data_IF_679755415723
#
_entry.id   IF_679755415723
#
_cell.length_a   1.000
_cell.length_b   1.000
_cell.length_c   1.000
_cell.angle_alpha   90.00
_cell.angle_beta   90.00
_cell.angle_gamma   90.00
#
_symmetry.space_group_name_H-M   'P 1'
#
loop_
_entity.id
_entity.type
_entity.pdbx_description
1 polymer ?
#
# COMPACT_ATOMS: atom_id res chain seq x y z
N UNK A 1 55.15 -76.07 -16.90
CA UNK A 1 56.06 -75.51 -17.70
C UNK A 1 55.88 -73.98 -18.26
N UNK A 2 56.82 -73.02 -18.31
CA UNK A 2 56.94 -71.64 -18.89
C UNK A 2 55.81 -71.08 -19.49
N UNK A 3 55.19 -70.04 -18.73
CA UNK A 3 55.83 -68.36 -19.32
C UNK A 3 55.39 -68.13 -20.72
N UNK A 4 54.75 -66.38 -20.50
CA UNK A 4 54.45 -66.08 -21.27
C UNK A 4 53.98 -64.71 -20.87
N UNK A 5 54.78 -63.24 -20.46
CA UNK A 5 54.20 -61.63 -20.30
C UNK A 5 53.74 -61.59 -21.60
N UNK A 6 52.99 -60.41 -21.32
CA UNK A 6 52.22 -59.58 -22.52
C UNK A 6 51.54 -58.43 -21.01
N UNK A 7 52.10 -57.29 -21.98
CA UNK A 7 51.71 -55.63 -21.10
C UNK A 7 50.97 -54.98 -21.75
N UNK A 8 50.14 -53.72 -21.47
CA UNK A 8 48.84 -52.82 -21.98
C UNK A 8 47.98 -52.98 -20.93
N UNK A 9 47.48 -52.28 -20.48
CA UNK A 9 47.54 -50.02 -20.57
C UNK A 9 47.06 -49.61 -19.09
N UNK A 10 47.88 -49.05 -18.28
CA UNK A 10 47.57 -47.95 -17.40
C UNK A 10 46.43 -47.21 -17.97
N UNK A 11 44.93 -47.28 -17.50
CA UNK A 11 43.55 -46.92 -17.56
C UNK A 11 43.86 -46.13 -16.06
N UNK A 12 44.56 -45.16 -16.26
CA UNK A 12 43.54 -44.28 -15.01
C UNK A 12 42.42 -43.69 -14.74
N UNK A 13 41.30 -44.41 -13.86
CA UNK A 13 40.35 -43.85 -13.91
C UNK A 13 40.51 -42.24 -13.23
N UNK A 14 40.00 -40.88 -13.94
CA UNK A 14 40.06 -39.95 -13.51
C UNK A 14 38.69 -39.60 -12.50
N UNK A 15 38.62 -40.18 -11.85
CA UNK A 15 36.82 -39.38 -11.08
C UNK A 15 36.71 -38.16 -11.36
N UNK A 16 36.13 -38.06 -12.25
CA UNK A 16 35.46 -36.79 -12.46
C UNK A 16 34.64 -36.03 -11.28
N UNK A 17 34.65 -35.84 -9.86
CA UNK A 17 33.95 -35.10 -9.02
C UNK A 17 32.79 -34.12 -9.16
N UNK A 18 32.21 -34.61 -10.01
CA UNK A 18 30.86 -33.31 -10.74
C UNK A 18 30.08 -33.21 -9.11
N UNK A 19 30.14 -33.86 -8.60
CA UNK A 19 29.06 -34.12 -7.36
C UNK A 19 29.06 -32.98 -6.59
N UNK A 20 30.05 -32.06 -6.44
CA UNK A 20 30.46 -31.14 -5.26
C UNK A 20 29.74 -29.90 -5.89
N UNK A 21 29.22 -29.87 -7.35
CA UNK A 21 28.51 -28.27 -7.60
C UNK A 21 27.13 -28.15 -7.70
N UNK A 22 26.68 -29.24 -7.40
CA UNK A 22 25.40 -29.51 -7.33
C UNK A 22 24.60 -28.24 -6.60
N UNK A 23 23.89 -27.68 -6.62
CA UNK A 23 23.50 -26.11 -5.81
C UNK A 23 22.15 -27.26 -5.41
N UNK A 24 21.55 -26.93 -4.01
CA UNK A 24 20.77 -27.44 -3.42
C UNK A 24 19.39 -27.30 -3.78
N UNK A 25 18.61 -28.30 -4.44
CA UNK A 25 17.82 -27.92 -5.24
C UNK A 25 16.45 -27.48 -3.87
N UNK A 26 16.28 -26.74 -3.39
CA UNK A 26 15.58 -25.87 -2.51
C UNK A 26 14.20 -26.25 -3.10
N UNK A 27 13.58 -26.98 -2.50
CA UNK A 27 11.43 -27.05 -2.60
C UNK A 27 11.07 -25.56 -2.78
N UNK A 28 10.59 -25.02 -4.40
CA UNK A 28 10.25 -24.30 -4.32
C UNK A 28 9.01 -23.96 -3.56
N UNK A 29 9.06 -23.63 -2.60
CA UNK A 29 7.62 -23.20 -1.88
C UNK A 29 7.32 -22.35 -2.41
N UNK A 30 5.94 -22.00 -3.07
CA UNK A 30 5.15 -21.20 -3.26
C UNK A 30 5.26 -19.94 -2.28
N UNK A 31 5.52 -18.76 -3.01
CA UNK A 31 5.52 -17.78 -1.83
C UNK A 31 4.44 -17.46 -1.33
N UNK A 32 4.65 -17.38 0.35
CA UNK A 32 3.46 -17.15 0.92
C UNK A 32 2.65 -16.01 0.40
N UNK A 33 1.51 -16.52 0.56
CA UNK A 33 0.61 -14.54 -0.47
C UNK A 33 0.71 -13.29 -0.14
N UNK A 34 1.23 -13.68 1.01
CA UNK A 34 1.64 -12.11 1.31
C UNK A 34 2.49 -11.28 1.45
N UNK A 35 3.53 -12.17 0.71
CA UNK A 35 5.18 -11.36 0.32
C UNK A 35 4.93 -11.58 -1.30
N UNK A 36 4.32 -11.60 -1.83
CA UNK A 36 4.61 -11.35 -4.00
C UNK A 36 4.68 -9.97 -3.88
N UNK A 37 5.51 -9.33 -4.16
CA UNK A 37 5.34 -7.70 -4.70
C UNK A 37 3.72 -8.06 -5.46
N UNK A 38 3.22 -7.32 -5.04
CA UNK A 38 1.68 -6.89 -5.80
C UNK A 38 2.15 -6.51 -7.06
N UNK A 39 1.71 -7.06 -8.03
CA UNK A 39 2.05 -7.73 -9.53
C UNK A 39 1.59 -6.05 -10.01
N UNK A 40 2.54 -5.59 -10.66
CA UNK A 40 2.28 -4.54 -11.34
C UNK A 40 0.81 -4.26 -12.28
N UNK A 41 0.13 -4.26 -11.89
CA UNK A 41 -1.36 -4.81 -13.07
C UNK A 41 -1.20 -3.54 -13.89
N UNK A 42 -1.67 -4.42 -15.20
CA UNK A 42 -1.60 -4.00 -16.34
C UNK A 42 -2.23 -2.67 -16.37
N UNK A 43 -2.91 -1.95 -15.71
CA UNK A 43 -4.11 -0.90 -16.28
C UNK A 43 -4.29 0.03 -14.58
N UNK A 44 -3.30 1.22 -14.54
CA UNK A 44 -3.02 2.03 -13.67
C UNK A 44 -4.40 2.47 -13.62
N UNK A 45 -4.49 3.16 -15.08
CA UNK A 45 -5.82 3.80 -15.14
C UNK A 45 -6.95 3.26 -16.07
N UNK A 46 -8.27 3.90 -15.44
CA UNK A 46 -9.97 3.54 -16.17
C UNK A 46 -10.25 4.24 -16.89
N UNK A 47 -10.16 4.13 -18.08
CA UNK A 47 -10.92 4.72 -19.50
C UNK A 47 -12.65 4.52 -19.56
N UNK A 48 -13.32 5.18 -19.97
CA UNK A 48 -14.38 4.80 -20.30
C UNK A 48 -15.12 4.65 -21.83
N UNK A 49 -16.06 4.16 -22.40
CA UNK A 49 -16.48 4.24 -23.82
C UNK A 49 -16.62 5.48 -24.14
N UNK A 50 -16.43 6.05 -25.20
CA UNK A 50 -16.70 7.27 -25.03
C UNK A 50 -17.55 7.69 -26.21
N UNK A 51 -18.42 7.68 -25.72
CA UNK A 51 -19.89 7.94 -26.21
C UNK A 51 -20.66 9.54 -26.18
N UNK A 52 -19.41 10.00 -24.95
CA UNK A 52 -19.75 11.84 -25.08
C UNK A 52 -18.46 12.28 -25.11
N UNK A 53 -18.28 13.61 -25.80
CA UNK A 53 -16.89 14.20 -25.95
C UNK A 53 -16.27 14.20 -24.57
N UNK A 54 -17.24 14.80 -23.31
CA UNK A 54 -16.51 14.97 -22.19
C UNK A 54 -16.16 13.66 -21.46
N UNK A 55 -16.26 12.32 -22.11
CA UNK A 55 -15.86 11.42 -21.46
C UNK A 55 -14.07 11.12 -22.03
N UNK A 56 -13.87 11.16 -23.48
CA UNK A 56 -13.05 11.08 -24.17
C UNK A 56 -11.79 11.27 -23.17
N UNK A 57 -11.38 12.34 -22.57
CA UNK A 57 -9.87 12.11 -22.18
C UNK A 57 -10.34 12.27 -20.57
N UNK A 58 -11.30 11.36 -19.58
CA UNK A 58 -11.26 11.07 -18.30
C UNK A 58 -10.36 10.13 -18.36
N UNK A 59 -9.54 10.27 -17.53
CA UNK A 59 -8.69 8.81 -16.96
C UNK A 59 -8.53 9.12 -15.52
N UNK A 60 -8.69 7.62 -14.73
CA UNK A 60 -9.27 7.69 -13.49
C UNK A 60 -7.86 6.75 -12.53
N UNK A 61 -7.29 7.28 -11.64
CA UNK A 61 -6.40 5.73 -11.00
C UNK A 61 -7.51 4.78 -10.51
N UNK A 62 -7.14 3.50 -10.57
CA UNK A 62 -7.52 2.45 -10.44
C UNK A 62 -7.06 1.83 -8.59
N UNK A 63 -7.86 2.02 -8.02
CA UNK A 63 -7.31 1.68 -6.74
C UNK A 63 -8.22 0.55 -6.03
N UNK A 64 -8.29 -0.69 -6.34
CA UNK A 64 -9.32 -1.61 -5.45
C UNK A 64 -9.13 -2.06 -4.42
N UNK A 65 -8.17 -1.38 -3.32
CA UNK A 65 -7.90 -1.64 -2.00
C UNK A 65 -8.67 -0.80 -1.21
N UNK A 66 -9.46 0.00 -2.02
CA UNK A 66 -10.01 1.51 -1.41
C UNK A 66 -11.11 1.04 -0.92
N UNK A 67 -11.65 1.17 0.68
CA UNK A 67 -12.29 1.65 1.63
C UNK A 67 -13.83 1.78 0.44
N UNK A 68 -15.00 1.32 0.52
CA UNK A 68 -15.70 1.80 -0.43
C UNK A 68 -17.06 2.46 0.46
N UNK A 69 -17.13 2.27 1.70
CA UNK A 69 -17.78 2.60 2.37
C UNK A 69 -17.46 3.99 3.05
N UNK A 70 -18.70 4.52 4.15
CA UNK A 70 -18.50 6.09 4.65
C UNK A 70 -17.70 5.95 6.11
N UNK A 71 -17.16 6.77 5.79
CA UNK A 71 -15.88 7.25 7.01
C UNK A 71 -16.35 6.82 8.76
N UNK A 72 -14.89 7.00 9.26
CA UNK A 72 -15.96 6.64 10.60
C UNK A 72 -16.60 8.30 11.22
N UNK A 73 -17.51 8.34 11.92
CA UNK A 73 -18.17 9.37 11.80
C UNK A 73 -17.36 10.54 13.12
N UNK A 74 -16.84 9.66 14.46
CA UNK A 74 -16.16 10.45 15.34
C UNK A 74 -15.30 10.74 14.93
N UNK A 75 -14.75 10.41 13.64
CA UNK A 75 -13.41 11.40 13.04
C UNK A 75 -13.10 12.44 11.82
N UNK A 76 -14.47 12.94 12.08
CA UNK A 76 -14.85 13.73 11.19
C UNK A 76 -16.03 15.03 11.51
N UNK A 77 -15.57 16.11 10.49
CA UNK A 77 -16.68 17.23 10.89
C UNK A 77 -16.57 18.38 9.65
N UNK A 78 -17.91 18.71 9.80
CA UNK A 78 -18.39 19.34 8.04
C UNK A 78 -17.05 20.72 7.69
N UNK A 79 -16.87 20.30 6.43
CA UNK A 79 -16.43 21.71 6.57
C UNK A 79 -17.04 22.85 5.71
N UNK A 80 -16.87 24.09 6.30
CA UNK A 80 -17.85 25.03 6.11
C UNK A 80 -16.86 25.67 4.72
N UNK A 81 -17.49 25.67 3.60
CA UNK A 81 -16.62 26.42 2.62
C UNK A 81 -16.59 27.96 2.78
N UNK A 82 -15.87 28.83 2.78
CA UNK A 82 -16.54 30.23 2.41
C UNK A 82 -15.66 30.54 0.73
N UNK A 83 -15.49 30.14 0.01
CA UNK A 83 -15.50 30.27 -1.66
C UNK A 83 -14.67 30.82 -1.89
N UNK A 84 -13.76 31.38 -1.34
CA UNK A 84 -12.28 32.08 -1.62
C UNK A 84 -12.60 33.17 -0.87
N UNK A 85 -13.84 33.73 0.13
CA UNK A 85 -14.11 34.64 0.88
C UNK A 85 -12.91 35.21 2.34
N UNK A 86 -12.34 36.26 2.43
CA UNK A 86 -11.90 36.58 3.66
C UNK A 86 -12.93 36.90 4.86
N UNK A 87 -12.32 37.54 5.71
CA UNK A 87 -13.45 38.24 6.76
C UNK A 87 -14.27 39.19 6.85
N UNK A 88 -13.93 39.94 5.74
CA UNK A 88 -14.75 41.05 5.36
C UNK A 88 -15.45 41.02 4.10
N UNK A 89 -15.52 39.18 3.61
CA UNK A 89 -17.02 38.90 2.42
C UNK A 89 -16.20 39.22 1.17
N UNK A 90 -15.25 40.01 1.03
CA UNK A 90 -14.64 40.39 -0.12
C UNK A 90 -13.86 39.20 -0.78
N UNK A 91 -14.05 38.82 -1.85
CA UNK A 91 -13.04 37.45 -2.50
C UNK A 91 -11.62 37.77 -2.53
N UNK A 92 -10.96 37.21 -1.67
CA UNK A 92 -9.26 36.90 -1.57
C UNK A 92 -8.47 35.98 -2.55
N UNK A 93 -9.55 34.91 -2.76
CA UNK A 93 -8.99 33.88 -3.44
C UNK A 93 -10.10 34.00 -4.47
N UNK A 94 -9.46 34.25 -5.94
CA UNK A 94 -10.16 33.74 -6.85
C UNK A 94 -10.10 32.45 -7.66
N UNK A 95 -11.55 32.01 -8.16
CA UNK A 95 -11.56 30.59 -8.55
C UNK A 95 -12.00 29.17 -7.82
N UNK A 96 -12.83 29.67 -6.72
CA UNK A 96 -13.29 29.19 -5.43
C UNK A 96 -14.83 29.12 -5.58
N UNK A 97 -15.21 28.00 -5.17
CA UNK A 97 -16.59 28.12 -4.51
C UNK A 97 -17.96 26.85 -5.51
N UNK A 98 -18.40 27.21 -5.03
CA UNK A 98 -19.61 25.85 -5.77
C UNK A 98 -19.42 23.94 -5.98
N UNK A 99 -18.04 24.23 -5.05
CA UNK A 99 -18.18 22.49 -4.79
C UNK A 99 -19.09 21.40 -3.89
N UNK A 100 -18.63 19.99 -4.18
CA UNK A 100 -19.66 19.21 -3.53
C UNK A 100 -19.29 19.58 -2.04
N UNK A 101 -20.25 19.41 -0.77
CA UNK A 101 -20.44 19.63 0.28
C UNK A 101 -19.11 18.43 0.66
N UNK A 102 -18.55 18.59 1.40
CA UNK A 102 -17.37 17.80 1.83
C UNK A 102 -17.06 17.91 3.81
N UNK A 103 -16.86 16.58 4.41
CA UNK A 103 -16.52 16.38 5.28
C UNK A 103 -14.87 16.25 5.64
N UNK A 104 -14.29 17.02 6.72
CA UNK A 104 -12.76 17.32 6.72
C UNK A 104 -12.32 15.35 7.76
N UNK A 105 -11.61 15.07 7.39
CA UNK A 105 -10.92 13.90 8.39
C UNK A 105 -9.91 14.79 9.54
N UNK A 106 -9.84 14.15 10.84
CA UNK A 106 -9.18 14.57 11.95
C UNK A 106 -8.11 13.35 11.73
N UNK A 107 -6.61 14.13 11.18
CA UNK A 107 -5.66 13.33 11.30
C UNK A 107 -4.66 13.44 12.09
N UNK A 108 -4.14 12.53 13.06
CA UNK A 108 -3.25 12.85 13.50
C UNK A 108 -1.93 12.78 12.62
N UNK A 109 -1.60 13.54 12.67
CA UNK A 109 0.00 14.49 11.76
C UNK A 109 1.21 13.94 12.80
N UNK A 110 1.89 14.06 14.40
CA UNK A 110 2.21 14.50 15.09
C UNK A 110 2.13 12.74 15.38
N UNK A 111 1.92 11.97 15.67
CA UNK A 111 1.83 10.48 15.61
C UNK A 111 2.84 10.42 17.30
N UNK A 112 2.19 11.34 18.15
CA UNK A 112 2.94 11.40 19.57
C UNK A 112 2.85 9.74 20.32
N UNK A 113 2.04 8.90 20.17
CA UNK A 113 1.38 7.84 20.79
C UNK A 113 2.17 6.62 20.38
N UNK A 114 3.39 6.04 20.86
CA UNK A 114 4.16 5.04 20.85
C UNK A 114 3.25 3.75 20.54
N UNK A 115 3.93 2.65 20.50
CA UNK A 115 3.36 1.67 19.88
C UNK A 115 3.08 0.74 18.76
N UNK A 116 2.67 -0.39 18.63
CA UNK A 116 2.21 -0.88 17.71
C UNK A 116 0.67 -0.33 16.89
N UNK A 117 0.57 -0.36 16.11
CA UNK A 117 -0.82 0.65 15.57
C UNK A 117 -1.04 -0.70 14.34
N UNK A 118 -2.19 -0.87 14.25
CA UNK A 118 -2.95 -1.83 13.27
C UNK A 118 -3.68 -1.01 12.33
N UNK A 119 -3.23 -1.13 11.11
CA UNK A 119 -4.41 -0.90 9.84
C UNK A 119 -5.55 -1.42 9.51
N UNK A 120 -6.52 -0.80 9.93
CA UNK A 120 -8.13 -1.62 9.63
C UNK A 120 -8.35 -1.40 8.38
N UNK A 121 -7.87 -0.75 7.91
CA UNK A 121 -8.73 0.21 6.26
C UNK A 121 -7.97 1.73 5.49
N UNK A 122 -7.84 1.38 4.13
CA UNK A 122 -7.63 2.35 3.60
C UNK A 122 -9.08 2.99 3.25
N UNK A 123 -8.99 4.91 2.94
CA UNK A 123 -9.98 5.33 2.99
C UNK A 123 -10.01 6.33 2.03
N UNK A 124 -10.75 6.97 0.65
CA UNK A 124 -10.66 8.04 0.24
C UNK A 124 -10.64 9.02 1.22
N UNK A 125 -10.18 10.08 1.21
CA UNK A 125 -10.62 11.64 1.93
C UNK A 125 -10.36 12.84 0.48
N UNK A 126 -11.84 13.31 0.14
CA UNK A 126 -12.37 14.55 -0.76
C UNK A 126 -11.38 15.84 -0.27
N UNK A 127 -10.67 16.24 0.94
CA UNK A 127 -9.92 17.03 1.46
C UNK A 127 -8.26 17.01 1.14
N UNK A 128 -7.70 16.47 0.44
CA UNK A 128 -6.46 15.88 -0.04
C UNK A 128 -6.08 15.04 -1.15
N UNK A 129 -5.15 14.75 -1.98
CA UNK A 129 -4.86 13.54 -2.78
C UNK A 129 -4.21 12.37 -2.15
N UNK A 130 -3.91 12.02 -1.12
CA UNK A 130 -3.38 11.05 -0.68
C UNK A 130 -4.61 10.45 0.09
N UNK A 131 -4.43 8.54 -0.24
CA UNK A 131 -5.52 7.98 1.11
C UNK A 131 -5.01 8.12 2.25
N UNK A 132 -5.74 7.76 3.23
CA UNK A 132 -5.67 7.84 4.62
C UNK A 132 -5.88 6.40 5.06
N UNK A 133 -5.07 5.97 6.40
CA UNK A 133 -5.28 4.48 6.59
C UNK A 133 -5.96 4.98 8.06
N UNK A 134 -7.01 4.24 8.22
CA UNK A 134 -7.60 4.49 9.75
C UNK A 134 -6.40 2.69 10.53
N UNK A 135 -6.07 3.59 11.93
CA UNK A 135 -5.42 2.79 12.29
C UNK A 135 -5.78 2.50 14.09
N UNK A 136 -5.93 1.32 14.61
CA UNK A 136 -6.20 1.10 16.02
C UNK A 136 -5.23 0.67 16.87
N UNK A 137 -4.87 1.04 17.75
CA UNK A 137 -3.50 0.80 18.91
C UNK A 137 -3.92 -0.52 19.58
N UNK A 138 -2.97 -1.32 19.24
CA UNK A 138 -3.33 -2.33 20.23
C UNK A 138 -2.97 -2.22 21.28
N UNK A 139 -2.71 -1.11 22.24
CA UNK A 139 -2.49 -0.74 23.62
C UNK A 139 -4.20 -0.33 24.14
N UNK A 140 -4.48 -0.91 24.80
CA UNK A 140 -5.85 -1.23 25.49
C UNK A 140 -6.28 0.29 26.25
N UNK A 141 -4.59 0.60 26.72
CA UNK A 141 -4.19 1.43 27.59
C UNK A 141 -4.35 3.21 27.16
N UNK A 142 -4.09 2.95 25.61
CA UNK A 142 -3.99 4.69 25.01
C UNK A 142 -5.67 5.20 25.01
N UNK A 143 -6.11 4.98 25.12
CA UNK A 143 -7.90 5.42 25.45
C UNK A 143 -8.18 5.80 26.53
N UNK A 144 -7.23 5.35 27.71
CA UNK A 144 -7.29 5.75 29.27
C UNK A 144 -7.31 7.20 29.42
N UNK A 145 -5.96 7.55 29.05
CA UNK A 145 -5.50 8.35 29.63
C UNK A 145 -6.09 10.49 29.28
N UNK A 146 -7.07 9.93 28.85
CA UNK A 146 -7.96 11.21 28.24
C UNK A 146 -8.83 11.50 29.52
N UNK A 147 -8.80 11.27 30.36
CA UNK A 147 -9.29 11.36 32.06
C UNK A 147 -9.14 11.93 33.05
N UNK A 148 -7.58 12.14 33.22
CA UNK A 148 -7.00 13.47 33.71
C UNK A 148 -7.02 14.54 34.22
N UNK A 149 -8.34 14.96 34.71
CA UNK A 149 -8.16 16.50 34.82
C UNK A 149 -7.13 16.90 36.09
N UNK A 150 -6.26 17.76 35.30
CA UNK A 150 -5.06 18.88 35.78
C UNK A 150 -6.44 19.56 36.94
N UNK A 151 -5.98 19.12 38.29
CA UNK A 151 -6.79 20.20 39.46
C UNK A 151 -6.22 21.50 39.47
#
# INVERSE_FOLDING_TARGET
MLSRLSLSSLGRAFSTSAALFAKPNVPKTPPSTLSAPLQGSSTQFKTYKPVTPSLRHLKLPVSPHLYQGRPLRALTVAKRESAGRGRGGRVVVRSRGGGHKQRLRVIDFMRTTPGPHDVVRIEYDPGRSAHIALVKSRDSNSSRRRGRKLS
#
